data_IF_938775282537
#
_entry.id   IF_938775282537
#
_cell.length_a   1.000
_cell.length_b   1.000
_cell.length_c   1.000
_cell.angle_alpha   90.00
_cell.angle_beta   90.00
_cell.angle_gamma   90.00
#
_symmetry.space_group_name_H-M   'P 1'
#
loop_
_entity.id
_entity.type
_entity.pdbx_description
1 polymer ?
#
# COMPACT_ATOMS: atom_id res chain seq x y z
N UNK A 1 -16.04 -33.27 -19.21
CA UNK A 1 -14.32 -33.55 -19.75
C UNK A 1 -14.13 -32.00 -20.09
N UNK A 2 -15.25 -31.11 -21.02
CA UNK A 2 -15.20 -30.26 -21.52
C UNK A 2 -14.59 -28.53 -21.22
N UNK A 3 -15.50 -28.66 -19.84
CA UNK A 3 -14.76 -27.71 -18.97
C UNK A 3 -13.25 -27.96 -19.06
N UNK A 4 -12.41 -28.81 -18.67
CA UNK A 4 -11.10 -28.78 -18.54
C UNK A 4 -10.26 -28.18 -19.96
N UNK A 5 -10.92 -28.94 -20.94
CA UNK A 5 -10.44 -28.45 -22.49
C UNK A 5 -10.78 -26.76 -22.65
N UNK A 6 -11.73 -26.18 -21.88
CA UNK A 6 -11.47 -24.63 -22.24
C UNK A 6 -10.70 -24.00 -21.12
N UNK A 7 -9.62 -24.47 -20.17
CA UNK A 7 -8.86 -24.11 -19.24
C UNK A 7 -7.61 -23.54 -20.13
N UNK A 8 -7.15 -23.97 -21.48
CA UNK A 8 -6.25 -23.37 -21.90
C UNK A 8 -6.05 -22.23 -22.30
N UNK A 9 -7.47 -21.21 -22.31
CA UNK A 9 -7.52 -20.22 -22.43
C UNK A 9 -7.43 -19.24 -21.42
N UNK A 10 -7.81 -19.70 -20.09
CA UNK A 10 -8.12 -19.20 -18.86
C UNK A 10 -6.75 -19.15 -18.37
N UNK A 11 -5.27 -19.64 -18.98
CA UNK A 11 -4.48 -19.28 -18.00
C UNK A 11 -3.71 -17.73 -17.57
N UNK A 12 -4.17 -16.53 -18.55
CA UNK A 12 -3.93 -15.43 -18.20
C UNK A 12 -4.84 -14.76 -17.13
N UNK A 13 -6.05 -15.73 -16.59
CA UNK A 13 -7.08 -14.74 -15.71
C UNK A 13 -6.42 -14.94 -14.36
N UNK A 14 -5.56 -15.52 -14.32
CA UNK A 14 -5.10 -15.63 -12.42
C UNK A 14 -4.33 -14.28 -12.72
N UNK A 15 -3.06 -14.14 -13.28
CA UNK A 15 -2.41 -12.56 -13.53
C UNK A 15 -3.15 -11.67 -13.31
N UNK A 16 -4.29 -11.38 -14.76
CA UNK A 16 -4.65 -10.11 -14.65
C UNK A 16 -5.30 -10.03 -13.20
N UNK A 17 -6.01 -11.06 -12.51
CA UNK A 17 -6.54 -10.64 -11.15
C UNK A 17 -5.76 -10.46 -10.03
N UNK A 18 -4.58 -11.10 -9.95
CA UNK A 18 -3.16 -10.38 -9.31
C UNK A 18 -2.65 -9.36 -8.94
N UNK A 19 -2.82 -8.69 -10.08
CA UNK A 19 -2.70 -7.28 -10.61
C UNK A 19 -3.78 -6.27 -9.91
N UNK A 20 -4.87 -6.76 -10.10
CA UNK A 20 -6.06 -6.40 -9.75
C UNK A 20 -6.22 -6.23 -8.09
N UNK A 21 -5.87 -7.30 -7.47
CA UNK A 21 -5.55 -7.99 -6.13
C UNK A 21 -4.76 -6.96 -5.17
N UNK A 22 -3.54 -6.94 -5.73
CA UNK A 22 -2.13 -5.68 -5.61
C UNK A 22 -3.11 -4.22 -5.48
N UNK A 23 -3.99 -3.86 -6.64
CA UNK A 23 -4.59 -2.64 -6.25
C UNK A 23 -5.48 -2.51 -5.31
N UNK A 24 -6.25 -3.38 -5.21
CA UNK A 24 -6.80 -3.87 -4.35
C UNK A 24 -6.54 -3.50 -2.67
N UNK A 25 -4.94 -3.86 -2.22
CA UNK A 25 -4.51 -3.94 -1.24
C UNK A 25 -4.10 -2.39 -0.68
N UNK A 26 -3.28 -1.91 -1.93
CA UNK A 26 -2.61 -0.80 -1.97
C UNK A 26 -3.78 0.35 -1.71
N UNK A 27 -4.80 0.20 -2.28
CA UNK A 27 -6.07 1.47 -2.07
C UNK A 27 -6.70 0.68 -0.86
N UNK A 28 -7.31 -0.39 -0.61
CA UNK A 28 -8.72 -0.20 0.25
C UNK A 28 -8.20 -0.50 1.08
N UNK A 29 -6.80 -1.44 1.79
CA UNK A 29 -6.45 -2.49 2.73
C UNK A 29 -5.85 -1.28 3.79
N UNK A 30 -5.08 -0.76 3.09
CA UNK A 30 -3.79 0.39 4.04
C UNK A 30 -4.36 0.93 5.34
N UNK A 31 -5.87 1.50 5.33
CA UNK A 31 -6.13 2.28 6.62
C UNK A 31 -5.97 1.07 7.80
N UNK A 32 -6.19 0.05 7.93
CA UNK A 32 -6.11 -1.26 8.92
C UNK A 32 -4.30 -1.13 9.38
N UNK A 33 -3.29 -1.08 8.16
CA UNK A 33 -2.34 -0.69 8.67
C UNK A 33 -2.10 0.19 9.35
N UNK A 34 -2.14 1.20 8.57
CA UNK A 34 -2.25 2.70 9.20
C UNK A 34 -2.27 2.83 10.75
N UNK A 35 -3.86 2.49 11.14
CA UNK A 35 -4.45 2.26 12.24
C UNK A 35 -3.31 1.51 13.06
N UNK A 36 -2.90 0.30 12.85
CA UNK A 36 -1.49 -0.02 13.74
C UNK A 36 -0.60 0.47 14.17
N UNK A 37 -0.19 1.80 12.78
CA UNK A 37 1.20 2.27 13.11
C UNK A 37 1.21 3.15 14.20
N UNK A 38 -0.36 4.19 13.54
CA UNK A 38 -0.47 5.25 14.89
C UNK A 38 -0.48 4.50 16.30
N UNK A 39 -1.30 3.47 16.28
CA UNK A 39 -1.42 2.58 17.85
C UNK A 39 0.09 2.24 18.26
N UNK A 40 1.10 2.04 17.81
CA UNK A 40 2.68 2.10 17.86
C UNK A 40 3.28 3.60 18.22
N UNK A 41 2.62 4.54 18.09
CA UNK A 41 3.10 5.79 18.54
C UNK A 41 3.44 7.11 17.31
N UNK A 42 3.73 5.88 16.03
CA UNK A 42 4.10 7.08 14.69
C UNK A 42 2.70 7.69 14.22
N UNK A 43 3.48 8.71 14.41
CA UNK A 43 2.62 10.40 14.44
C UNK A 43 2.82 10.61 12.97
N UNK A 44 3.26 10.13 11.90
CA UNK A 44 3.18 10.68 10.73
C UNK A 44 2.08 9.31 10.13
N UNK A 45 1.69 8.38 10.55
CA UNK A 45 0.53 7.45 10.07
C UNK A 45 -0.59 8.67 10.06
N UNK A 46 -1.38 8.32 8.61
CA UNK A 46 -2.91 9.17 8.71
C UNK A 46 -3.84 8.21 8.62
N UNK A 47 -4.78 7.89 9.05
CA UNK A 47 -5.94 6.88 9.18
C UNK A 47 -7.38 7.99 8.22
N UNK A 48 -7.85 7.85 6.88
CA UNK A 48 -9.10 7.90 6.57
C UNK A 48 -9.79 7.64 7.33
N UNK A 49 -10.88 8.68 7.47
CA UNK A 49 -12.05 8.68 8.48
C UNK A 49 -13.47 7.71 7.34
N UNK A 50 -13.15 7.78 6.37
CA UNK A 50 -14.83 7.21 5.11
C UNK A 50 -14.06 5.16 4.87
N UNK A 51 -13.20 4.88 4.99
CA UNK A 51 -12.37 3.32 4.53
C UNK A 51 -12.91 2.50 6.00
N UNK A 52 -14.08 2.03 5.36
CA UNK A 52 -14.34 0.85 6.03
C UNK A 52 -13.34 -0.61 6.03
N UNK A 53 -13.79 -1.09 7.36
CA UNK A 53 -12.60 -1.82 7.55
C UNK A 53 -12.74 -3.75 7.31
N UNK A 54 -13.12 -3.88 5.67
CA UNK A 54 -13.03 -4.99 4.54
C UNK A 54 -12.14 -6.42 5.18
N UNK A 55 -12.32 -6.58 6.04
CA UNK A 55 -10.92 -7.81 7.04
C UNK A 55 -11.77 -9.11 6.19
N UNK A 56 -12.82 -9.62 6.50
CA UNK A 56 -13.40 -10.88 6.00
C UNK A 56 -13.24 -10.69 4.25
N UNK A 57 -13.40 -9.65 3.70
CA UNK A 57 -13.42 -9.57 2.47
C UNK A 57 -12.26 -9.39 1.94
N UNK A 58 -10.67 -9.20 2.52
CA UNK A 58 -9.91 -9.28 1.78
C UNK A 58 -9.01 -10.45 1.86
N UNK A 59 -9.84 -11.28 3.29
CA UNK A 59 -9.70 -13.30 3.08
C UNK A 59 -10.52 -13.75 2.00
N UNK A 60 -11.42 -13.62 1.82
CA UNK A 60 -12.56 -13.99 0.96
C UNK A 60 -11.89 -13.72 -0.28
N UNK A 61 -11.62 -12.35 -0.83
CA UNK A 61 -10.76 -11.90 -2.00
C UNK A 61 -9.63 -13.21 -2.07
N UNK A 62 -8.57 -12.71 -0.64
CA UNK A 62 -6.83 -13.89 -1.43
C UNK A 62 -7.65 -14.91 -1.63
N UNK A 63 -8.71 -16.17 -0.52
CA UNK A 63 -8.98 -17.22 -0.96
C UNK A 63 -9.54 -17.45 -1.93
N UNK A 64 -10.27 -16.98 -2.38
CA UNK A 64 -11.02 -16.93 -4.41
C UNK A 64 -9.72 -16.26 -4.99
N UNK A 65 -8.73 -15.71 -4.85
CA UNK A 65 -7.38 -15.76 -5.55
C UNK A 65 -6.61 -17.04 -6.04
N UNK A 66 -6.61 -17.60 -4.76
CA UNK A 66 -5.72 -18.77 -4.56
C UNK A 66 -6.50 -19.84 -5.06
N UNK A 67 -8.01 -19.90 -5.03
CA UNK A 67 -8.47 -21.00 -6.11
C UNK A 67 -8.57 -20.70 -7.34
N UNK A 68 -8.57 -19.86 -7.71
CA UNK A 68 -8.63 -19.33 -9.01
C UNK A 68 -7.13 -19.64 -9.72
N UNK A 69 -5.72 -19.43 -8.99
CA UNK A 69 -4.86 -19.98 -9.25
C UNK A 69 -4.33 -20.87 -9.30
N UNK A 70 -5.28 -21.67 -8.59
CA UNK A 70 -4.86 -23.34 -8.50
C UNK A 70 -5.36 -24.26 -10.10
N UNK A 71 -6.34 -22.90 -10.54
CA UNK A 71 -6.61 -23.62 -12.02
C UNK A 71 -5.76 -24.39 -13.34
N UNK A 72 -4.41 -23.22 -13.45
CA UNK A 72 -3.63 -23.80 -14.30
C UNK A 72 -2.77 -24.73 -13.92
N UNK A 73 -2.79 -24.78 -12.14
CA UNK A 73 -1.89 -26.04 -11.83
C UNK A 73 -2.18 -27.52 -11.98
N UNK A 74 -4.50 -27.52 -11.92
CA UNK A 74 -5.08 -28.85 -11.95
C UNK A 74 -4.83 -28.57 -13.57
N UNK A 75 -4.52 -27.98 -14.82
CA UNK A 75 -4.31 -27.94 -15.97
C UNK A 75 -3.61 -28.57 -16.30
N UNK A 76 -1.89 -28.57 -15.89
CA UNK A 76 -1.27 -29.22 -15.44
C UNK A 76 -0.96 -30.54 -15.26
N UNK A 77 -1.74 -30.64 -14.24
CA UNK A 77 -1.94 -31.88 -13.74
C UNK A 77 -2.92 -32.92 -14.32
N UNK A 78 -3.09 -32.62 -15.32
CA UNK A 78 -3.75 -32.87 -16.09
C UNK A 78 -3.87 -33.58 -17.64
N UNK A 79 -2.85 -32.44 -18.00
CA UNK A 79 -2.64 -32.83 -19.55
C UNK A 79 -1.00 -33.06 -19.64
N UNK A 80 -0.58 -33.25 -18.38
CA UNK A 80 1.28 -33.54 -18.81
C UNK A 80 1.46 -34.79 -17.68
N UNK A 81 0.84 -34.73 -16.70
CA UNK A 81 1.11 -35.54 -15.38
C UNK A 81 -0.43 -36.51 -15.29
N UNK A 82 0.11 -37.86 -15.34
CA UNK A 82 -1.30 -38.70 -15.49
C UNK A 82 -1.76 -39.05 -14.04
N UNK A 83 -1.66 -38.02 -12.92
CA UNK A 83 -2.02 -37.84 -11.94
C UNK A 83 -3.53 -37.49 -11.98
N UNK A 84 -4.32 -37.65 -10.60
CA UNK A 84 -5.75 -37.11 -10.53
C UNK A 84 -5.70 -35.88 -10.54
N UNK A 85 -6.31 -34.66 -10.99
CA UNK A 85 -6.99 -33.36 -11.40
C UNK A 85 -6.76 -32.84 -9.94
N UNK A 86 -7.34 -33.36 -8.70
CA UNK A 86 -7.31 -32.92 -7.66
C UNK A 86 -6.15 -32.60 -7.04
N UNK A 87 -5.11 -33.33 -7.17
CA UNK A 87 -3.60 -32.60 -6.58
C UNK A 87 -3.12 -31.32 -7.67
N UNK A 88 -3.96 -31.46 -8.09
CA UNK A 88 -3.44 -29.53 -8.88
C UNK A 88 -3.94 -28.30 -7.35
N UNK A 89 -4.96 -28.91 -6.41
CA UNK A 89 -5.46 -27.89 -5.73
C UNK A 89 -4.58 -27.97 -4.68
N UNK A 90 -3.48 -29.09 -4.37
CA UNK A 90 -2.44 -28.34 -3.20
C UNK A 90 -1.63 -27.88 -3.15
N UNK A 91 -1.21 -27.55 -4.55
CA UNK A 91 -0.55 -25.79 -4.67
C UNK A 91 -1.11 -24.48 -4.25
N UNK A 92 -2.75 -24.74 -4.28
CA UNK A 92 -3.43 -23.32 -3.82
C UNK A 92 -3.09 -22.81 -2.26
N UNK A 93 -2.43 -23.71 -1.34
CA UNK A 93 -1.69 -22.53 -0.05
C UNK A 93 -0.78 -21.98 -0.51
N UNK A 94 0.22 -22.25 -1.17
CA UNK A 94 1.29 -21.67 -2.26
C UNK A 94 0.85 -20.01 -2.76
N UNK A 95 0.00 -20.18 -3.31
CA UNK A 95 -0.87 -18.86 -4.15
C UNK A 95 -1.55 -18.32 -2.74
N UNK A 96 -1.69 -18.69 -1.50
CA UNK A 96 -2.55 -18.52 -0.58
C UNK A 96 -1.03 -17.19 0.52
N UNK A 97 0.26 -18.06 0.23
CA UNK A 97 1.18 -17.67 1.01
C UNK A 97 1.56 -15.89 0.34
N UNK A 98 2.00 -16.52 -1.34
CA UNK A 98 2.19 -14.89 -2.63
C UNK A 98 1.15 -14.18 -2.28
N UNK A 99 0.00 -14.34 -1.90
CA UNK A 99 -0.79 -13.32 -1.85
C UNK A 99 -0.99 -12.45 -0.48
N UNK A 100 -0.42 -13.19 0.91
CA UNK A 100 0.01 -11.94 2.30
C UNK A 100 1.28 -11.70 1.70
N UNK A 101 2.30 -11.89 1.50
CA UNK A 101 3.50 -11.36 0.94
C UNK A 101 2.90 -9.97 0.36
N UNK A 102 2.33 -10.26 -0.55
CA UNK A 102 1.85 -8.85 -1.86
C UNK A 102 0.95 -8.18 -1.07
N UNK A 103 0.24 -8.22 -0.23
CA UNK A 103 -0.75 -7.76 0.62
C UNK A 103 0.30 -7.05 1.80
N UNK A 104 1.42 -7.46 2.55
CA UNK A 104 2.66 -6.90 3.09
C UNK A 104 3.25 -5.75 2.44
N UNK A 105 3.56 -6.27 0.96
CA UNK A 105 4.50 -5.15 0.21
C UNK A 105 3.75 -4.18 -0.26
N UNK A 106 2.08 -4.28 -0.63
CA UNK A 106 1.29 -3.06 -1.11
C UNK A 106 1.10 -2.08 0.45
N UNK A 107 1.18 -3.11 1.93
CA UNK A 107 0.96 -1.94 3.11
C UNK A 107 2.28 -0.76 3.42
N UNK A 108 3.41 -2.24 3.07
CA UNK A 108 4.60 -1.30 2.92
C UNK A 108 5.15 -0.20 2.40
N UNK A 109 4.74 -0.30 1.03
CA UNK A 109 4.68 0.72 0.28
C UNK A 109 4.10 2.01 0.10
N UNK A 110 2.50 1.15 0.57
CA UNK A 110 2.11 2.78 1.04
C UNK A 110 2.28 3.58 2.27
N UNK A 111 3.12 2.92 3.30
CA UNK A 111 3.89 3.57 4.57
C UNK A 111 4.95 4.36 4.25
N UNK A 112 5.95 3.83 3.16
CA UNK A 112 6.82 4.56 2.36
C UNK A 112 6.57 5.99 1.61
N UNK A 113 5.48 5.81 1.47
CA UNK A 113 4.09 7.06 0.21
C UNK A 113 3.78 7.61 1.42
N UNK A 114 3.87 8.26 2.45
CA UNK A 114 3.03 8.86 3.62
C UNK A 114 4.54 9.20 4.06
N UNK A 115 4.90 8.31 4.82
CA UNK A 115 6.62 8.51 5.52
C UNK A 115 7.06 9.72 4.16
N UNK A 116 7.65 9.63 3.19
CA UNK A 116 8.13 10.78 1.77
C UNK A 116 7.57 12.05 2.22
N UNK A 117 5.91 11.90 2.23
CA UNK A 117 5.40 12.85 2.14
C UNK A 117 5.22 13.86 3.45
N UNK A 118 5.57 13.28 4.39
CA UNK A 118 5.48 13.67 5.61
C UNK A 118 7.24 14.54 5.81
N UNK A 119 7.71 13.48 5.36
CA UNK A 119 9.32 14.33 5.13
C UNK A 119 9.56 15.60 4.36
N UNK A 120 9.04 15.92 3.47
CA UNK A 120 8.62 16.75 2.91
C UNK A 120 8.28 17.96 3.54
N UNK A 121 6.99 17.61 3.95
CA UNK A 121 6.58 18.77 5.02
C UNK A 121 7.35 19.26 6.22
N UNK A 122 8.26 18.30 6.72
CA UNK A 122 8.77 18.64 7.80
C UNK A 122 9.93 19.60 7.49
N UNK A 123 10.48 18.99 5.86
CA UNK A 123 11.65 20.16 5.12
C UNK A 123 11.18 21.46 5.03
N UNK A 124 9.57 21.61 4.82
CA UNK A 124 8.94 23.03 4.49
C UNK A 124 8.72 23.73 5.89
N UNK A 125 8.40 23.07 6.33
CA UNK A 125 8.16 23.66 8.49
C UNK A 125 9.22 24.38 8.70
N UNK A 126 10.91 23.46 8.48
CA UNK A 126 11.91 23.44 9.27
C UNK A 126 12.38 24.92 8.47
N UNK A 127 12.62 24.68 7.02
CA UNK A 127 13.02 25.95 6.02
C UNK A 127 12.16 27.47 6.38
N UNK A 128 10.73 27.04 6.61
CA UNK A 128 9.65 28.62 6.63
C UNK A 128 9.98 29.08 8.06
N UNK A 129 10.68 28.22 9.12
CA UNK A 129 10.73 28.92 10.10
C UNK A 129 12.17 29.54 10.38
N UNK A 130 13.11 28.94 9.34
CA UNK A 130 14.65 29.00 9.45
C UNK A 130 14.62 30.46 8.53
N UNK A 131 14.21 30.83 7.65
CA UNK A 131 13.45 31.99 6.42
C UNK A 131 13.18 33.12 7.72
N UNK A 132 12.72 32.46 8.36
CA UNK A 132 11.59 34.04 9.18
C UNK A 132 12.68 34.58 10.28
N UNK A 133 14.09 33.63 10.79
CA UNK A 133 14.95 33.76 11.95
C UNK A 133 14.17 33.62 12.63
N UNK A 134 13.35 32.31 12.96
CA UNK A 134 12.76 32.06 14.35
C UNK A 134 13.17 30.25 14.41
N UNK A 135 14.39 30.41 14.62
CA UNK A 135 14.84 28.96 15.42
C UNK A 135 13.90 28.67 16.15
N UNK A 136 13.40 27.38 15.91
CA UNK A 136 12.12 26.84 16.73
C UNK A 136 12.70 25.63 17.12
N UNK A 137 12.14 24.88 17.91
CA UNK A 137 12.76 23.86 19.13
C UNK A 137 12.55 22.72 18.02
N UNK A 138 13.30 21.79 17.78
CA UNK A 138 12.94 20.53 16.88
C UNK A 138 11.41 19.79 17.72
N UNK A 139 11.33 19.76 18.73
CA UNK A 139 10.23 20.12 19.18
C UNK A 139 8.89 20.80 18.43
N UNK A 140 8.78 21.77 18.22
CA UNK A 140 8.08 22.48 17.62
C UNK A 140 7.95 22.83 16.16
N UNK A 141 9.18 22.47 15.82
CA UNK A 141 9.22 22.10 14.20
C UNK A 141 8.29 20.74 13.92
N UNK A 142 8.54 19.72 14.75
CA UNK A 142 7.77 18.22 14.65
C UNK A 142 6.28 18.23 14.84
N UNK A 143 5.86 18.94 15.84
CA UNK A 143 4.15 19.37 16.11
C UNK A 143 3.57 20.39 15.30
N UNK A 144 4.15 21.08 14.65
CA UNK A 144 3.67 21.93 13.78
C UNK A 144 3.41 21.43 12.70
N UNK A 145 4.81 20.64 12.09
CA UNK A 145 4.67 19.44 10.62
C UNK A 145 3.57 18.68 11.04
N UNK A 146 2.92 18.19 12.31
CA UNK A 146 2.25 17.23 12.44
C UNK A 146 0.86 17.51 12.22
N UNK A 147 0.83 18.65 12.77
CA UNK A 147 -0.73 19.61 12.54
C UNK A 147 -1.05 20.23 11.17
N UNK A 148 0.03 20.75 10.49
CA UNK A 148 0.08 21.08 9.09
C UNK A 148 -0.35 19.87 8.26
N UNK A 149 0.64 19.00 8.29
CA UNK A 149 -0.11 17.69 7.67
C UNK A 149 -1.34 17.43 7.56
N UNK A 150 -1.76 16.64 8.92
CA UNK A 150 -2.58 16.39 9.07
C UNK A 150 -3.95 17.38 9.11
N UNK A 151 -4.04 18.72 9.02
CA UNK A 151 -5.11 19.64 8.26
C UNK A 151 -5.02 19.32 6.51
N UNK A 152 -3.83 19.22 6.01
CA UNK A 152 -3.62 19.33 4.71
C UNK A 152 -4.24 18.36 3.81
N UNK A 153 -3.99 16.58 4.49
CA UNK A 153 -4.62 15.58 4.44
C UNK A 153 -6.12 15.36 4.56
N UNK A 154 -6.23 16.16 6.21
CA UNK A 154 -8.30 15.88 6.10
C UNK A 154 -8.78 16.99 4.95
N UNK A 155 -8.10 17.91 4.76
CA UNK A 155 -8.79 18.49 3.57
C UNK A 155 -8.60 18.34 1.66
N UNK A 156 -7.41 17.19 1.44
CA UNK A 156 -7.41 16.63 0.54
C UNK A 156 -8.56 15.47 0.52
N UNK A 157 -8.45 15.02 1.39
CA UNK A 157 -9.62 13.66 1.78
C UNK A 157 -10.95 14.29 1.58
N UNK A 158 -11.23 15.50 2.09
CA UNK A 158 -12.84 16.22 1.87
C UNK A 158 -13.01 16.64 0.45
N UNK A 159 -12.04 16.57 -0.24
CA UNK A 159 -12.17 16.81 -1.69
C UNK A 159 -11.60 15.64 -2.45
N UNK A 160 -11.67 14.56 -2.01
CA UNK A 160 -11.91 13.23 -2.70
C UNK A 160 -10.16 12.85 -3.27
N UNK A 161 -9.31 13.94 -3.31
CA UNK A 161 -8.44 14.11 -3.64
C UNK A 161 -6.79 13.79 -2.88
N UNK A 162 -7.04 12.80 -1.47
CA UNK A 162 -5.89 12.31 -0.65
C UNK A 162 -4.83 11.64 -1.41
N UNK A 163 -5.10 10.21 -2.47
CA UNK A 163 -4.33 9.57 -2.65
C UNK A 163 -3.56 10.46 -3.83
N UNK A 164 -4.30 11.41 -4.86
CA UNK A 164 -3.44 12.33 -5.54
C UNK A 164 -2.20 13.11 -4.81
N UNK A 165 -3.01 13.87 -3.81
CA UNK A 165 -2.32 14.48 -2.87
C UNK A 165 -1.00 13.87 -2.19
N UNK A 166 -0.89 12.50 -1.86
CA UNK A 166 0.32 12.19 -1.06
C UNK A 166 1.67 11.77 -1.67
N UNK A 167 0.62 10.94 -3.31
CA UNK A 167 1.56 10.65 -4.56
C UNK A 167 2.18 11.71 -4.82
N UNK A 168 1.79 13.21 -5.15
CA UNK A 168 2.27 14.32 -5.50
C UNK A 168 3.56 14.24 -4.37
N UNK A 169 2.94 14.67 -3.47
CA UNK A 169 4.20 15.33 -2.47
C UNK A 169 5.09 14.05 -2.02
N UNK A 170 5.25 12.62 -1.79
CA UNK A 170 6.00 11.82 -2.28
C UNK A 170 6.98 11.91 -3.21
N UNK A 171 6.45 12.12 -4.58
CA UNK A 171 7.39 12.27 -5.81
C UNK A 171 7.85 13.98 -6.12
N UNK A 172 7.52 14.63 -5.19
CA UNK A 172 8.00 16.24 -5.03
C UNK A 172 9.45 16.30 -4.71
N UNK A 173 10.47 16.22 -5.39
CA UNK A 173 11.61 15.95 -4.86
C UNK A 173 12.02 17.67 -4.87
N UNK A 174 11.32 18.52 -5.09
CA UNK A 174 11.61 19.90 -5.20
C UNK A 174 10.83 20.84 -3.58
N UNK A 175 12.33 21.11 -3.02
CA UNK A 175 12.72 22.00 -2.04
C UNK A 175 14.15 22.27 -2.42
N UNK A 176 14.63 23.32 -2.21
CA UNK A 176 16.04 24.30 -2.99
C UNK A 176 16.70 22.82 -2.69
N UNK A 177 17.69 22.95 -3.18
CA UNK A 177 19.57 22.55 -2.90
C UNK A 177 19.68 23.65 -1.55
N UNK A 178 20.42 23.18 -0.38
CA UNK A 178 21.04 23.98 0.41
C UNK A 178 20.25 24.44 1.53
N UNK A 179 19.88 23.30 2.48
CA UNK A 179 19.62 23.48 3.57
C UNK A 179 20.56 22.36 4.58
N UNK A 180 21.32 21.02 3.65
CA UNK A 180 22.02 20.32 4.45
C UNK A 180 23.71 20.51 4.58
N UNK A 181 23.80 21.67 3.89
CA UNK A 181 25.46 22.70 4.25
C UNK A 181 25.87 23.03 5.28
N UNK A 182 25.41 23.34 6.37
CA UNK A 182 25.59 24.09 7.46
C UNK A 182 24.75 23.96 8.72
N UNK A 183 24.38 22.62 8.71
CA UNK A 183 24.03 21.77 10.12
C UNK A 183 25.14 20.47 10.37
N UNK A 184 26.45 20.97 9.54
CA UNK A 184 27.43 20.21 10.31
C UNK A 184 28.61 20.95 10.19
N UNK A 185 28.30 21.91 11.69
CA UNK A 185 29.84 21.83 12.60
C UNK A 185 29.60 21.64 14.53
#
# INVERSE_FOLDING_TARGET
>A
MQILESLDYWFWIPVFFWIGLYFWFYRVTYPRYMKKLVRKGIKWAYVPAWRGYWLPLDFLFTLLMALVSALPAVWVFFKWLDYPWYYGFAVSPLFFIVGAVLCRTAKSKTAELYQSAYFLEYRKVRYESEIRGNFRSESDVHNHTIWSFTKKLKNAEAHGRLWKYVNAMAKTKKIPPDVYAETMY
#
